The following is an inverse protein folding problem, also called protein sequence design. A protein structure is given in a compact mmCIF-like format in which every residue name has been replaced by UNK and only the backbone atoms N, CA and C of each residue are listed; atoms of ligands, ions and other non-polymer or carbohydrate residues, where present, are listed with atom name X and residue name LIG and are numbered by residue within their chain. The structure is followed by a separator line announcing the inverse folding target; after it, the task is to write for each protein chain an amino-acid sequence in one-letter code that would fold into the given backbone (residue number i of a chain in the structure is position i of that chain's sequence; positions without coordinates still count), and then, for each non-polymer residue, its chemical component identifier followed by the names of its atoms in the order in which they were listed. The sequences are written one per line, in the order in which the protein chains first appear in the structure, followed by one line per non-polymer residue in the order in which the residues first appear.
data_IF_943119890905
#
_entry.id   IF_943119890905
#
_cell.length_a   1.000
_cell.length_b   1.000
_cell.length_c   1.000
_cell.angle_alpha   90.00
_cell.angle_beta   90.00
_cell.angle_gamma   90.00
#
_symmetry.space_group_name_H-M   'P 1'
#
loop_
_entity.id
_entity.type
_entity.pdbx_description
1 polymer ?
#
# COMPACT_ATOMS: atom_id res chain seq x y z
N UNK A 1 -2.69 -26.31 9.22
CA UNK A 1 -3.25 -26.16 7.32
C UNK A 1 -4.26 -25.37 7.54
N UNK A 2 -4.75 -24.69 6.59
CA UNK A 2 -5.71 -23.77 6.96
C UNK A 2 -6.71 -24.56 6.92
N UNK A 3 -7.17 -25.57 6.98
CA UNK A 3 -8.56 -26.47 7.25
C UNK A 3 -8.94 -26.43 8.99
N UNK A 4 -7.77 -26.72 9.68
CA UNK A 4 -7.74 -26.43 11.06
C UNK A 4 -8.25 -25.65 11.41
N UNK A 5 -7.98 -24.02 10.96
CA UNK A 5 -8.41 -22.96 11.84
C UNK A 5 -9.67 -22.92 10.93
N UNK A 6 -10.93 -23.44 10.63
CA UNK A 6 -11.91 -23.08 9.68
C UNK A 6 -12.16 -22.48 8.71
N UNK A 7 -10.83 -22.20 7.85
CA UNK A 7 -10.82 -21.39 6.57
C UNK A 7 -11.14 -22.37 5.74
N UNK A 8 -11.75 -22.06 4.68
CA UNK A 8 -12.45 -22.61 3.45
C UNK A 8 -11.19 -21.93 2.44
N UNK A 9 -10.59 -23.06 1.70
CA UNK A 9 -9.67 -22.79 0.65
C UNK A 9 -10.29 -22.14 -0.46
N UNK A 10 -10.38 -21.74 -1.15
CA UNK A 10 -11.07 -21.04 -2.75
C UNK A 10 -9.84 -21.17 -3.24
N UNK A 11 -9.80 -21.76 -4.49
CA UNK A 11 -9.14 -21.07 -5.81
C UNK A 11 -9.50 -20.49 -6.69
N UNK A 12 -8.82 -19.38 -7.11
CA UNK A 12 -9.01 -18.55 -8.29
C UNK A 12 -9.55 -19.23 -9.88
N UNK A 13 -10.09 -19.03 -10.41
CA UNK A 13 -10.91 -20.24 -11.36
C UNK A 13 -10.01 -19.66 -12.18
N UNK A 14 -9.59 -20.66 -13.39
CA UNK A 14 -8.88 -20.16 -14.90
C UNK A 14 -9.56 -18.93 -15.21
N UNK A 15 -8.51 -18.59 -16.12
CA UNK A 15 -9.50 -17.05 -17.04
C UNK A 15 -10.87 -16.20 -16.22
N UNK A 16 -10.42 -15.94 -14.94
CA UNK A 16 -11.58 -15.30 -14.20
C UNK A 16 -11.02 -13.85 -13.18
N UNK A 17 -10.45 -13.08 -14.36
CA UNK A 17 -9.61 -12.15 -13.59
C UNK A 17 -10.14 -11.52 -12.59
N UNK A 18 -11.80 -11.47 -12.28
CA UNK A 18 -12.49 -10.19 -12.02
C UNK A 18 -12.48 -11.59 -10.00
N UNK A 19 -11.70 -12.79 -10.13
CA UNK A 19 -11.71 -13.16 -8.73
C UNK A 19 -10.54 -12.76 -7.75
N UNK A 20 -9.76 -12.50 -8.52
CA UNK A 20 -8.77 -11.85 -7.57
C UNK A 20 -7.90 -9.96 -7.74
N UNK A 21 -8.90 -9.36 -8.44
CA UNK A 21 -8.70 -8.37 -8.94
C UNK A 21 -8.16 -7.03 -7.76
N UNK A 22 -8.62 -7.48 -6.46
CA UNK A 22 -7.72 -6.49 -5.60
C UNK A 22 -6.46 -7.29 -5.50
N UNK A 23 -5.97 -8.38 -5.41
CA UNK A 23 -4.37 -8.72 -5.08
C UNK A 23 -3.93 -8.59 -6.70
N UNK A 24 -4.81 -8.61 -8.03
CA UNK A 24 -4.39 -8.18 -8.92
C UNK A 24 -3.43 -7.11 -9.35
N UNK A 25 -4.32 -5.96 -8.42
CA UNK A 25 -4.17 -3.88 -8.58
C UNK A 25 -2.94 -4.08 -7.30
N UNK A 26 -3.15 -5.04 -6.26
CA UNK A 26 -2.06 -4.61 -5.67
C UNK A 26 -0.52 -5.01 -5.89
N UNK A 27 -0.53 -6.32 -6.62
CA UNK A 27 0.74 -6.35 -7.18
C UNK A 27 1.26 -5.39 -8.39
N UNK A 28 0.20 -4.79 -8.96
CA UNK A 28 0.70 -4.09 -10.06
C UNK A 28 0.95 -2.92 -9.77
N UNK A 29 0.66 -2.56 -8.61
CA UNK A 29 0.75 -1.21 -8.04
C UNK A 29 2.38 -1.15 -7.37
N UNK A 30 2.62 -2.34 -6.57
CA UNK A 30 4.03 -2.95 -6.00
C UNK A 30 4.92 -2.86 -7.18
N UNK A 31 4.56 -3.43 -8.55
CA UNK A 31 5.85 -3.50 -9.53
C UNK A 31 5.80 -2.07 -9.97
N UNK A 32 4.86 -1.16 -10.63
CA UNK A 32 4.81 0.06 -11.72
C UNK A 32 5.38 1.20 -10.15
N UNK A 33 5.29 1.53 -8.91
CA UNK A 33 5.29 1.90 -8.04
C UNK A 33 7.45 1.91 -7.48
N UNK A 34 7.53 0.70 -7.31
CA UNK A 34 8.22 0.19 -6.49
C UNK A 34 9.62 -1.07 -7.69
N UNK A 35 9.25 -1.89 -8.04
CA UNK A 35 10.28 -2.75 -8.43
C UNK A 35 10.11 -2.50 -9.55
N UNK A 36 9.74 -2.06 -10.65
CA UNK A 36 10.14 -0.96 -11.91
C UNK A 36 11.19 0.22 -11.81
N UNK A 37 11.31 0.58 -10.05
CA UNK A 37 12.11 1.66 -10.57
C UNK A 37 13.39 1.68 -9.24
N UNK A 38 13.69 0.47 -8.45
CA UNK A 38 14.89 -0.07 -7.76
C UNK A 38 15.60 -0.98 -8.18
N UNK A 39 17.08 -0.86 -7.96
CA UNK A 39 17.84 -2.09 -8.07
C UNK A 39 17.98 -2.76 -6.75
N UNK A 40 17.57 -4.02 -6.63
CA UNK A 40 17.49 -5.12 -5.45
C UNK A 40 18.65 -5.23 -5.22
N UNK A 41 19.73 -5.22 -4.39
CA UNK A 41 20.93 -5.99 -4.33
C UNK A 41 21.25 -7.27 -3.61
N UNK A 42 20.18 -7.81 -2.83
CA UNK A 42 19.63 -9.08 -2.09
C UNK A 42 18.04 -9.42 -2.14
N UNK A 43 18.13 -10.28 -1.34
CA UNK A 43 16.75 -10.69 -0.92
C UNK A 43 16.27 -9.87 0.05
N UNK A 44 17.20 -9.80 0.93
CA UNK A 44 17.02 -9.18 2.15
C UNK A 44 16.90 -7.82 1.89
N UNK A 45 17.34 -7.28 1.37
CA UNK A 45 17.12 -5.71 0.89
C UNK A 45 15.73 -5.39 0.29
N UNK A 46 15.13 -6.53 -0.38
CA UNK A 46 13.95 -6.48 -1.35
C UNK A 46 12.87 -6.96 -0.25
N UNK A 47 13.10 -7.71 0.49
CA UNK A 47 11.98 -7.75 2.25
C UNK A 47 12.10 -6.76 2.79
N UNK A 48 12.98 -5.98 3.05
CA UNK A 48 13.65 -4.97 3.56
C UNK A 48 12.06 -3.56 3.38
N UNK A 49 12.36 -3.44 1.88
CA UNK A 49 11.84 -2.52 1.13
C UNK A 49 10.61 -3.03 0.67
N UNK A 50 9.96 -4.09 0.30
CA UNK A 50 8.67 -4.13 0.23
C UNK A 50 7.30 -4.24 1.92
N UNK A 51 8.73 -4.54 2.51
CA UNK A 51 7.41 -4.13 4.34
C UNK A 51 7.57 -2.78 4.24
N UNK A 52 8.21 -2.07 3.82
CA UNK A 52 7.99 -0.59 3.92
C UNK A 52 7.09 0.27 3.19
N UNK A 53 7.28 -0.82 1.64
CA UNK A 53 6.08 -0.18 0.76
C UNK A 53 4.88 -0.67 1.18
N UNK A 54 4.30 -2.11 1.68
CA UNK A 54 3.34 -2.45 2.50
C UNK A 54 2.93 -1.32 3.70
N UNK A 55 3.51 -0.74 4.19
CA UNK A 55 3.59 0.11 5.36
C UNK A 55 3.01 1.53 4.63
N UNK A 56 3.62 1.92 3.67
CA UNK A 56 3.32 3.15 3.43
C UNK A 56 1.75 3.12 2.45
N UNK A 57 1.36 1.71 1.99
CA UNK A 57 0.48 1.72 0.94
C UNK A 57 -0.83 1.45 1.67
N UNK A 58 -0.82 0.95 3.19
CA UNK A 58 -1.76 0.66 4.35
C UNK A 58 -2.02 1.94 5.09
N UNK A 59 -1.48 2.85 4.76
CA UNK A 59 -1.10 3.54 6.20
C UNK A 59 -1.20 4.99 5.77
N UNK A 60 -0.48 5.37 4.52
CA UNK A 60 -0.31 6.69 3.93
C UNK A 60 -0.67 6.95 2.63
N UNK A 61 -0.57 5.83 1.50
CA UNK A 61 -1.02 5.72 0.12
C UNK A 61 -2.48 6.52 0.25
N UNK A 62 -3.01 7.47 -0.79
CA UNK A 62 -4.31 7.96 -0.99
C UNK A 62 -4.91 6.88 -1.55
N UNK A 63 -5.98 6.28 -1.60
CA UNK A 63 -6.68 5.46 -2.50
C UNK A 63 -8.14 5.68 -2.57
N UNK A 64 -8.38 5.78 -3.93
CA UNK A 64 -9.99 6.79 -4.94
C UNK A 64 -10.89 5.91 -4.05
N UNK A 65 -11.15 4.79 -3.97
CA UNK A 65 -12.21 3.87 -3.36
C UNK A 65 -12.48 4.39 -1.99
N UNK A 66 -11.49 4.01 -1.15
CA UNK A 66 -11.94 5.31 0.05
C UNK A 66 -11.53 6.77 0.36
N UNK A 67 -11.85 7.29 -0.62
CA UNK A 67 -12.43 8.71 -0.75
C UNK A 67 -10.94 9.73 -0.47
N UNK A 68 -9.59 9.02 -1.09
CA UNK A 68 -8.46 9.47 -0.64
C UNK A 68 -7.65 8.99 0.61
N UNK A 69 -8.54 8.23 1.56
CA UNK A 69 -8.05 7.74 2.74
C UNK A 69 -6.68 6.71 2.65
N UNK A 70 -6.44 6.07 3.53
CA UNK A 70 -5.58 4.71 3.18
C UNK A 70 -6.49 3.66 4.22
N UNK A 71 -6.34 2.62 3.93
CA UNK A 71 -6.92 1.24 4.22
C UNK A 71 -7.01 1.44 6.03
N UNK A 72 -5.76 1.58 6.81
CA UNK A 72 -5.34 2.24 8.16
C UNK A 72 -5.50 3.33 8.29
N UNK A 73 -5.74 4.36 7.71
CA UNK A 73 -5.60 5.86 8.14
C UNK A 73 -7.28 6.58 7.38
N UNK A 74 -7.64 6.72 8.44
CA UNK A 74 -9.23 7.58 7.69
C UNK A 74 -8.28 9.10 7.31
N UNK A 75 -8.96 10.00 6.71
CA UNK A 75 -8.71 11.20 6.63
C UNK A 75 -8.90 12.17 7.29
N UNK A 76 -8.81 12.91 8.70
CA UNK A 76 -8.95 14.13 9.67
C UNK A 76 -10.50 14.44 9.19
N UNK A 77 -11.43 15.33 9.81
CA UNK A 77 -11.62 15.91 9.55
C UNK A 77 -11.73 17.39 8.44
N UNK A 78 -12.33 17.80 7.93
CA UNK A 78 -11.55 18.93 7.15
C UNK A 78 -11.66 20.39 8.55
N UNK A 79 -10.41 20.99 8.27
CA UNK A 79 -10.71 22.08 9.20
C UNK A 79 -10.30 23.13 8.68
N UNK A 80 -10.73 24.54 8.87
CA UNK A 80 -11.09 26.19 8.27
C UNK A 80 -9.69 26.56 8.43
N UNK A 81 -9.00 26.57 8.66
CA UNK A 81 -7.75 27.07 8.80
C UNK A 81 -6.68 26.69 8.42
N UNK A 82 -5.37 27.63 8.30
CA UNK A 82 -4.33 27.07 7.96
C UNK A 82 -3.65 26.19 8.29
N UNK A 83 -3.10 25.02 7.86
CA UNK A 83 -2.68 23.58 8.43
C UNK A 83 -1.05 23.49 8.23
N UNK A 84 -0.57 23.40 8.81
CA UNK A 84 1.11 23.07 8.80
C UNK A 84 1.26 21.52 7.67
N UNK A 85 1.98 21.75 6.83
CA UNK A 85 1.95 20.13 6.19
C UNK A 85 3.42 19.69 6.07
N UNK A 86 3.45 18.95 6.98
CA UNK A 86 4.78 17.78 6.75
C UNK A 86 5.17 16.82 5.72
N UNK A 87 6.26 17.13 5.08
CA UNK A 87 6.46 16.01 4.24
C UNK A 87 7.53 14.88 4.67
N UNK A 88 7.13 13.90 4.48
CA UNK A 88 8.32 12.76 5.06
C UNK A 88 8.64 11.68 3.72
N UNK A 89 9.89 11.53 3.64
CA UNK A 89 10.16 11.37 2.41
C UNK A 89 10.88 9.56 2.52
N UNK A 90 10.29 8.70 2.08
CA UNK A 90 10.86 7.43 2.20
C UNK A 90 10.93 6.23 1.14
N UNK A 91 12.34 5.55 1.61
CA UNK A 91 12.97 4.83 0.27
C UNK A 91 14.10 5.70 -0.43
N UNK A 92 14.46 6.36 -0.25
CA UNK A 92 15.15 7.46 -0.56
C UNK A 92 14.96 8.24 -1.23
N UNK A 93 13.33 9.18 -0.76
CA UNK A 93 12.40 9.70 -1.74
C UNK A 93 11.47 9.33 -2.83
N UNK A 94 11.56 8.00 -3.00
CA UNK A 94 10.24 6.92 -3.79
C UNK A 94 8.91 7.29 -3.42
N UNK A 95 8.90 7.44 -1.84
CA UNK A 95 7.74 7.50 -1.44
C UNK A 95 7.34 8.66 -0.61
N UNK A 96 6.31 9.01 -0.78
CA UNK A 96 6.23 10.65 -0.03
C UNK A 96 5.01 10.44 0.81
N UNK A 97 5.23 10.69 1.54
CA UNK A 97 3.84 11.34 2.83
C UNK A 97 4.00 11.71 3.12
N UNK A 98 2.30 12.68 4.03
CA UNK A 98 2.67 13.56 3.94
C UNK A 98 1.58 13.55 5.39
N UNK A 99 1.77 14.40 6.11
CA UNK A 99 1.41 14.51 7.29
C UNK A 99 0.54 16.47 7.82
N UNK A 100 -0.65 16.33 8.59
CA UNK A 100 -0.90 17.68 8.53
C UNK A 100 -0.63 17.79 10.20
N UNK A 101 -0.51 18.88 10.69
CA UNK A 101 0.08 19.00 12.34
C UNK A 101 -1.46 20.46 12.74
N UNK A 102 -1.77 19.84 13.04
CA UNK A 102 -2.41 21.08 13.95
C UNK A 102 -2.82 22.11 14.84
#
# INVERSE_FOLDING_TARGET
MFTTEGIRVLLTAPQAPRMNAVMGRWVGSVRRELLDRVLFLNERHLRKVLAEYETHFNRHRPHRALKQASPLRALPDPVDTDIEVSRRDRLGGLLHEYAQFA
#
